data_IF_757497811476
#
_entry.id   IF_757497811476
#
_cell.length_a   1.000
_cell.length_b   1.000
_cell.length_c   1.000
_cell.angle_alpha   90.00
_cell.angle_beta   90.00
_cell.angle_gamma   90.00
#
_symmetry.space_group_name_H-M   'P 1'
#
loop_
_entity.id
_entity.type
_entity.pdbx_description
1 polymer ?
#
# COMPACT_ATOMS: atom_id res chain seq x y z
N UNK A 1 14.45 -18.15 15.65
CA UNK A 1 13.70 -17.71 15.04
C UNK A 1 12.33 -18.42 14.56
N UNK A 2 11.31 -18.14 14.42
CA UNK A 2 9.95 -18.69 14.09
C UNK A 2 9.72 -18.41 12.42
N UNK A 3 9.57 -19.42 11.73
CA UNK A 3 9.68 -18.91 10.31
C UNK A 3 8.33 -20.11 9.74
N UNK A 4 7.65 -19.33 9.16
CA UNK A 4 6.24 -19.71 8.83
C UNK A 4 6.65 -19.89 7.30
N UNK A 5 5.54 -21.37 6.76
CA UNK A 5 5.69 -21.12 5.27
C UNK A 5 4.26 -21.73 4.79
N UNK A 6 3.34 -21.43 3.83
CA UNK A 6 2.35 -21.56 3.19
C UNK A 6 2.19 -23.06 2.48
N UNK A 7 1.67 -23.74 3.25
CA UNK A 7 1.83 -25.43 2.21
C UNK A 7 0.03 -25.82 1.94
N UNK A 8 0.02 -26.53 1.25
CA UNK A 8 -0.89 -27.77 1.00
C UNK A 8 -1.16 -29.31 2.04
N UNK A 9 -0.10 -29.45 2.56
CA UNK A 9 -0.03 -30.50 3.42
C UNK A 9 0.91 -29.75 4.68
N UNK A 10 0.91 -31.07 5.66
CA UNK A 10 1.27 -31.09 6.90
C UNK A 10 3.04 -31.09 7.29
N UNK A 11 3.56 -31.38 6.33
CA UNK A 11 5.26 -31.45 6.41
C UNK A 11 6.18 -30.97 5.72
N UNK A 12 7.24 -30.75 6.08
CA UNK A 12 8.19 -29.99 5.15
C UNK A 12 8.57 -31.00 3.26
N UNK A 13 8.04 -32.21 3.52
CA UNK A 13 7.76 -32.66 1.89
C UNK A 13 7.19 -32.24 0.99
N UNK A 14 5.81 -31.12 1.83
CA UNK A 14 4.51 -30.96 1.05
C UNK A 14 5.36 -29.69 0.16
N UNK A 15 4.80 -28.80 -1.10
CA UNK A 15 5.11 -28.44 -1.92
C UNK A 15 4.01 -26.88 -1.08
N UNK A 16 4.14 -25.75 -1.30
CA UNK A 16 3.99 -24.36 -1.15
C UNK A 16 3.43 -23.91 -1.81
N UNK A 17 1.45 -23.29 -0.91
CA UNK A 17 0.74 -22.61 -1.56
C UNK A 17 1.56 -21.44 -1.75
N UNK A 18 1.28 -20.86 -3.14
CA UNK A 18 1.24 -19.59 -3.61
C UNK A 18 0.51 -18.69 -2.67
N UNK A 19 -0.77 -19.09 -3.01
CA UNK A 19 -1.95 -18.34 -2.47
C UNK A 19 -1.94 -17.86 -0.77
N UNK A 20 -1.05 -17.25 -0.11
CA UNK A 20 -0.79 -16.80 1.67
C UNK A 20 -2.34 -17.32 2.10
N UNK A 21 -3.22 -15.91 2.33
CA UNK A 21 -4.38 -15.98 2.48
C UNK A 21 -5.53 -17.07 2.57
N UNK A 22 -5.09 -17.90 1.62
CA UNK A 22 -6.17 -19.26 1.66
C UNK A 22 -5.55 -20.71 1.32
N UNK A 23 -4.25 -20.87 1.37
CA UNK A 23 -2.96 -21.57 2.00
C UNK A 23 -4.25 -22.92 3.28
N UNK A 24 -4.11 -23.98 2.90
CA UNK A 24 -4.30 -25.09 4.06
C UNK A 24 -4.17 -25.05 5.24
N UNK A 25 -2.55 -25.15 5.22
CA UNK A 25 -1.71 -25.09 6.07
C UNK A 25 -0.55 -23.89 5.99
N UNK A 26 -0.11 -24.21 7.61
CA UNK A 26 1.50 -22.90 7.52
C UNK A 26 2.32 -24.03 8.80
N UNK A 27 3.17 -24.23 8.14
CA UNK A 27 4.43 -24.77 8.50
C UNK A 27 5.14 -24.00 9.28
N UNK A 28 4.92 -24.34 10.47
CA UNK A 28 5.74 -22.87 11.71
C UNK A 28 7.20 -23.84 12.00
N UNK A 29 8.17 -23.71 11.87
CA UNK A 29 9.12 -23.82 11.79
C UNK A 29 10.32 -23.26 12.70
N UNK A 30 11.09 -24.11 14.04
CA UNK A 30 11.50 -23.37 15.24
C UNK A 30 13.21 -23.38 14.36
N UNK A 31 13.43 -22.17 14.09
CA UNK A 31 14.85 -22.41 13.77
C UNK A 31 16.02 -22.22 14.77
N UNK A 32 17.42 -22.75 15.76
CA UNK A 32 18.20 -22.17 15.67
C UNK A 32 19.55 -22.44 15.59
N UNK A 33 20.24 -21.24 15.55
CA UNK A 33 21.54 -21.66 14.45
C UNK A 33 21.65 -22.23 13.19
N UNK A 34 20.68 -22.10 12.55
CA UNK A 34 20.29 -22.40 10.98
C UNK A 34 19.75 -24.01 11.36
N UNK A 35 19.96 -24.65 12.52
CA UNK A 35 19.04 -26.21 12.41
C UNK A 35 17.96 -26.19 13.17
N UNK A 36 16.60 -26.40 12.45
CA UNK A 36 15.61 -26.86 12.73
C UNK A 36 15.35 -27.76 14.00
N UNK A 37 15.21 -26.71 14.61
CA UNK A 37 14.86 -27.28 16.36
C UNK A 37 13.19 -27.74 16.77
N UNK A 38 12.12 -27.56 16.17
CA UNK A 38 10.92 -27.70 15.95
C UNK A 38 9.86 -27.34 14.76
N UNK A 39 8.96 -28.78 13.97
CA UNK A 39 8.40 -28.09 13.05
C UNK A 39 6.83 -28.56 13.79
N UNK A 40 6.11 -27.65 13.48
CA UNK A 40 4.30 -27.86 13.16
C UNK A 40 3.65 -27.24 12.38
N UNK A 41 2.44 -28.45 11.62
CA UNK A 41 1.74 -27.83 10.66
C UNK A 41 0.32 -27.25 11.45
N UNK A 42 -0.15 -26.35 11.19
CA UNK A 42 -1.42 -25.52 12.04
C UNK A 42 -1.99 -24.90 10.74
N UNK A 43 -3.61 -25.57 10.77
CA UNK A 43 -4.71 -24.88 9.60
C UNK A 43 -4.41 -23.21 9.44
N UNK A 44 -4.71 -22.81 8.63
CA UNK A 44 -5.38 -21.39 8.51
C UNK A 44 -6.25 -21.08 8.66
N UNK A 45 -6.36 -20.12 9.59
CA UNK A 45 -7.78 -19.45 10.14
C UNK A 45 -8.32 -18.26 9.18
N UNK A 46 -7.54 -18.48 7.91
CA UNK A 46 -8.19 -17.36 6.44
C UNK A 46 -8.85 -18.39 5.50
N UNK A 47 -8.57 -19.63 5.95
CA UNK A 47 -8.99 -20.64 4.61
C UNK A 47 -10.28 -20.51 4.08
N UNK A 48 -11.15 -20.82 4.73
CA UNK A 48 -12.12 -20.48 3.83
C UNK A 48 -13.02 -19.29 4.51
N UNK A 49 -12.48 -18.47 4.75
CA UNK A 49 -13.15 -17.06 4.91
C UNK A 49 -13.43 -16.40 3.36
N UNK A 50 -14.73 -16.16 2.95
CA UNK A 50 -15.25 -15.34 1.42
C UNK A 50 -14.11 -14.08 1.44
N UNK A 51 -14.25 -13.41 2.10
CA UNK A 51 -13.25 -12.39 2.31
C UNK A 51 -12.49 -11.99 3.06
N UNK A 52 -11.53 -11.00 3.21
CA UNK A 52 -10.48 -10.55 4.17
C UNK A 52 -9.60 -12.12 4.55
N UNK A 53 -9.57 -13.03 3.83
CA UNK A 53 -8.85 -14.53 3.90
C UNK A 53 -7.26 -14.05 4.85
N UNK A 54 -6.53 -13.16 3.72
CA UNK A 54 -5.35 -12.59 3.78
C UNK A 54 -5.21 -11.63 5.11
N UNK A 55 -5.85 -11.03 5.46
CA UNK A 55 -5.90 -10.24 6.26
C UNK A 55 -5.68 -11.29 7.89
N UNK A 56 -6.84 -12.08 7.86
CA UNK A 56 -7.05 -13.47 9.03
C UNK A 56 -5.75 -14.03 9.18
N UNK A 57 -5.26 -14.74 8.17
CA UNK A 57 -3.96 -14.83 8.08
C UNK A 57 -2.73 -14.19 8.82
N UNK A 58 -2.43 -13.54 8.26
CA UNK A 58 -1.66 -12.36 8.82
C UNK A 58 -1.66 -11.98 10.36
N UNK A 59 -3.08 -12.28 10.59
CA UNK A 59 -3.33 -11.34 12.03
C UNK A 59 -2.51 -13.05 13.01
N UNK A 60 -3.23 -14.59 12.23
CA UNK A 60 -2.49 -15.47 13.13
C UNK A 60 -1.14 -15.60 12.98
N UNK A 61 0.03 -14.77 11.93
CA UNK A 61 0.99 -14.87 12.17
C UNK A 61 1.41 -14.29 13.60
N UNK A 62 1.02 -13.07 13.62
CA UNK A 62 1.70 -12.59 14.76
C UNK A 62 1.28 -13.06 15.92
N UNK A 63 -0.03 -14.25 16.36
CA UNK A 63 -0.25 -15.10 17.42
C UNK A 63 0.54 -15.90 17.58
N UNK A 64 1.43 -16.52 16.21
CA UNK A 64 2.66 -17.64 16.09
C UNK A 64 3.91 -16.95 16.83
N UNK A 65 3.64 -15.63 16.83
CA UNK A 65 4.93 -15.22 16.75
C UNK A 65 6.10 -15.25 15.79
N UNK A 66 5.88 -15.52 14.66
CA UNK A 66 6.19 -15.73 13.34
C UNK A 66 7.55 -14.55 13.01
N UNK A 67 8.89 -14.93 12.75
CA UNK A 67 9.97 -13.60 12.52
C UNK A 67 9.82 -13.27 10.64
N UNK A 68 9.63 -14.67 10.24
CA UNK A 68 9.95 -14.62 8.59
C UNK A 68 8.43 -15.82 8.09
N UNK A 69 8.20 -15.17 6.93
CA UNK A 69 7.14 -15.84 6.42
C UNK A 69 7.97 -16.42 4.32
N UNK A 70 7.61 -17.65 4.07
CA UNK A 70 8.15 -17.74 2.98
C UNK A 70 6.51 -18.30 2.54
N UNK A 71 6.31 -17.75 1.04
CA UNK A 71 4.50 -17.66 0.69
C UNK A 71 5.27 -17.59 -0.81
N UNK A 72 4.20 -17.15 -1.62
CA UNK A 72 4.35 -16.80 -3.04
C UNK A 72 4.01 -16.00 -2.98
N UNK A 73 2.60 -15.98 -3.25
CA UNK A 73 2.30 -14.12 -3.45
C UNK A 73 1.07 -13.37 -1.95
N UNK A 74 1.32 -12.54 -2.02
CA UNK A 74 0.69 -11.28 -0.89
C UNK A 74 0.19 -10.49 -1.49
N UNK A 75 -1.00 -10.29 -0.91
CA UNK A 75 -1.81 -9.15 -1.29
C UNK A 75 -2.03 -7.80 -0.72
N UNK A 76 -1.94 -6.96 -0.77
CA UNK A 76 -1.70 -5.20 -0.06
C UNK A 76 -1.99 -5.56 1.70
N UNK A 77 -2.80 -5.80 1.46
CA UNK A 77 -3.98 -5.88 2.86
C UNK A 77 -3.26 -6.84 3.85
N UNK A 78 -2.55 -8.06 3.27
CA UNK A 78 -1.96 -9.01 4.17
C UNK A 78 -0.65 -8.33 4.49
N UNK A 79 -0.10 -7.88 3.66
CA UNK A 79 1.24 -7.22 3.52
C UNK A 79 1.20 -6.30 4.62
N UNK A 80 0.33 -5.23 4.37
CA UNK A 80 0.44 -3.80 5.74
C UNK A 80 -0.16 -5.02 6.88
N UNK A 81 -0.44 -5.92 7.51
CA UNK A 81 -0.64 -6.53 8.31
C UNK A 81 0.46 -7.06 9.38
N UNK A 82 1.32 -8.10 8.15
CA UNK A 82 2.61 -8.04 8.38
C UNK A 82 3.49 -7.42 8.84
N UNK A 83 3.70 -6.17 7.89
CA UNK A 83 4.61 -5.29 8.61
C UNK A 83 4.58 -4.49 9.98
N UNK A 84 3.22 -4.27 10.03
CA UNK A 84 2.94 -3.93 11.32
C UNK A 84 3.07 -4.99 12.39
N UNK A 85 3.35 -5.99 12.03
CA UNK A 85 3.78 -7.44 13.20
C UNK A 85 4.79 -7.54 13.12
N UNK A 86 5.75 -6.73 11.96
CA UNK A 86 7.25 -6.51 12.07
C UNK A 86 7.98 -8.13 11.60
N UNK A 87 6.59 -8.59 10.86
CA UNK A 87 6.63 -10.17 10.36
C UNK A 87 7.45 -10.22 8.75
N UNK A 88 8.74 -10.38 8.23
CA UNK A 88 9.47 -10.46 7.24
C UNK A 88 8.86 -11.80 6.01
N UNK A 89 8.31 -11.13 5.06
CA UNK A 89 7.81 -12.58 3.96
C UNK A 89 8.55 -12.40 2.96
N UNK A 90 8.61 -13.39 2.32
CA UNK A 90 9.83 -14.20 1.28
C UNK A 90 9.56 -14.79 0.57
N UNK A 91 9.78 -14.28 -1.26
CA UNK A 91 9.35 -15.14 -1.89
C UNK A 91 9.87 -16.69 -2.41
N UNK A 92 9.13 -17.43 -1.97
CA UNK A 92 9.00 -18.75 -1.69
C UNK A 92 8.14 -19.73 -3.23
N UNK A 93 8.90 -21.27 -3.29
CA UNK A 93 8.36 -21.90 -4.26
C UNK A 93 8.53 -23.43 -4.51
N UNK A 94 7.83 -24.31 -5.05
CA UNK A 94 8.58 -25.82 -4.80
C UNK A 94 8.18 -26.21 -3.36
N UNK A 95 9.11 -26.94 -3.10
CA UNK A 95 9.00 -27.94 -1.76
C UNK A 95 9.15 -26.97 -1.16
N UNK A 96 8.78 -27.04 0.57
CA UNK A 96 9.01 -26.39 1.96
C UNK A 96 10.27 -26.34 2.18
N UNK A 97 10.93 -27.78 2.51
CA UNK A 97 12.02 -28.16 2.71
C UNK A 97 13.38 -27.44 2.13
N UNK A 98 13.16 -27.04 0.42
CA UNK A 98 13.79 -26.30 -0.40
C UNK A 98 13.88 -24.87 -0.08
N UNK A 99 12.77 -24.55 0.22
CA UNK A 99 12.65 -22.96 0.39
C UNK A 99 12.86 -22.66 1.53
N UNK A 100 12.99 -23.47 2.42
CA UNK A 100 13.65 -23.08 3.72
C UNK A 100 15.18 -23.25 4.10
N UNK A 101 15.31 -24.05 3.30
CA UNK A 101 16.66 -24.26 3.21
C UNK A 101 17.86 -23.03 2.38
N UNK A 102 16.89 -22.40 1.11
CA UNK A 102 17.62 -21.15 0.68
C UNK A 102 17.28 -19.98 1.83
N UNK A 103 16.18 -19.91 2.50
CA UNK A 103 16.11 -19.27 3.02
C UNK A 103 17.07 -18.94 4.03
N UNK A 104 17.79 -19.76 4.14
CA UNK A 104 18.74 -20.07 5.97
C UNK A 104 20.00 -19.73 5.11
N UNK A 105 20.13 -20.30 4.31
CA UNK A 105 21.04 -19.88 2.99
C UNK A 105 21.31 -18.02 2.29
N UNK A 106 20.13 -17.33 3.19
CA UNK A 106 20.12 -15.82 2.60
C UNK A 106 19.38 -15.56 1.30
N UNK A 107 19.07 -16.79 -0.18
CA UNK A 107 19.17 -17.03 -1.15
C UNK A 107 17.55 -16.70 -1.72
N UNK A 108 17.03 -16.11 -0.69
CA UNK A 108 15.48 -15.82 -0.98
C UNK A 108 15.13 -14.47 -0.87
N UNK A 109 14.47 -14.34 -2.18
CA UNK A 109 13.85 -12.43 -2.20
C UNK A 109 12.82 -12.01 -0.94
N UNK A 110 13.17 -10.85 -0.52
CA UNK A 110 12.32 -10.67 0.46
C UNK A 110 10.91 -9.69 -0.61
N UNK A 111 9.49 -10.15 -0.30
CA UNK A 111 8.66 -9.60 -0.43
C UNK A 111 8.67 -7.97 0.48
N UNK A 112 8.94 -7.38 0.36
CA UNK A 112 9.05 -6.05 0.59
C UNK A 112 8.70 -5.73 -0.89
N UNK A 113 7.28 -4.47 -0.54
CA UNK A 113 6.89 -3.71 -1.38
C UNK A 113 7.62 -2.82 -1.73
N UNK A 114 8.86 -3.27 -2.79
CA UNK A 114 9.91 -2.17 -3.48
C UNK A 114 8.64 -0.80 -4.19
N UNK A 115 8.61 -0.12 -2.98
CA UNK A 115 8.66 1.18 -3.26
C UNK A 115 8.79 1.92 -1.54
N UNK A 116 10.09 1.36 -0.91
CA UNK A 116 10.35 2.48 0.57
C UNK A 116 10.19 3.63 0.40
N UNK A 117 9.81 4.43 1.20
CA UNK A 117 10.60 4.44 2.32
C UNK A 117 10.14 4.89 3.46
N UNK A 118 10.80 3.55 4.47
CA UNK A 118 11.50 4.44 5.95
C UNK A 118 10.56 4.69 6.63
N UNK A 119 9.31 4.01 7.47
CA UNK A 119 8.59 4.64 8.58
C UNK A 119 9.39 4.05 9.77
N UNK A 120 9.97 4.41 9.84
CA UNK A 120 11.56 4.75 11.69
C UNK A 120 10.21 6.02 11.79
N UNK A 121 9.25 6.14 12.81
CA UNK A 121 8.94 7.50 13.20
C UNK A 121 10.44 8.23 13.83
N UNK A 122 10.38 9.17 12.95
CA UNK A 122 11.44 10.27 13.24
C UNK A 122 11.38 11.34 12.41
N UNK A 123 10.20 12.35 12.51
CA UNK A 123 11.06 13.88 12.27
C UNK A 123 11.63 14.29 11.01
N UNK A 124 10.63 14.47 9.70
CA UNK A 124 11.05 15.75 9.08
C UNK A 124 12.03 15.28 7.95
N UNK A 125 10.96 15.65 6.56
CA UNK A 125 11.37 15.64 5.37
C UNK A 125 13.00 15.32 4.93
N UNK A 126 13.31 15.69 3.49
CA UNK A 126 13.94 15.03 2.33
C UNK A 126 14.40 14.13 1.89
N UNK A 127 13.77 13.78 0.60
CA UNK A 127 14.16 12.45 -0.25
C UNK A 127 13.27 12.40 -1.30
N UNK A 128 11.99 12.71 -1.54
CA UNK A 128 11.52 12.33 -3.25
C UNK A 128 10.83 13.81 -3.08
N UNK A 129 10.84 14.54 -4.23
CA UNK A 129 10.68 15.37 -4.91
C UNK A 129 8.41 15.77 -4.44
N UNK A 130 8.48 17.03 -4.30
CA UNK A 130 6.81 17.32 -3.96
C UNK A 130 6.59 16.91 -5.55
N UNK A 131 5.03 16.14 -5.32
CA UNK A 131 4.30 15.92 -6.42
C UNK A 131 2.74 15.94 -5.98
N UNK A 132 2.17 17.02 -7.02
CA UNK A 132 0.98 17.62 -6.80
C UNK A 132 0.32 17.43 -7.93
N UNK A 133 -1.05 16.63 -6.94
CA UNK A 133 -2.27 16.08 -7.68
C UNK A 133 -3.36 17.23 -7.95
N UNK A 134 -3.70 17.15 -9.39
CA UNK A 134 -4.93 17.62 -9.66
C UNK A 134 -6.26 16.96 -10.63
N UNK A 135 -7.65 17.43 -9.86
CA UNK A 135 -8.65 16.87 -9.82
C UNK A 135 -8.70 18.08 -11.52
N UNK A 136 -8.88 17.05 -12.84
CA UNK A 136 -9.32 18.15 -13.83
C UNK A 136 -10.28 17.68 -15.00
N UNK A 137 -10.82 18.78 -15.39
CA UNK A 137 -11.99 18.56 -16.51
C UNK A 137 -11.75 18.14 -17.69
N UNK A 138 -10.02 17.98 -18.42
CA UNK A 138 -10.08 18.43 -19.60
C UNK A 138 -8.35 17.55 -19.32
N UNK A 139 -7.96 17.69 -20.58
CA UNK A 139 -6.43 17.02 -20.87
C UNK A 139 -5.99 18.00 -21.88
N UNK A 140 -5.68 19.30 -21.15
CA UNK A 140 -5.01 20.45 -22.24
C UNK A 140 -3.76 20.97 -21.57
N UNK A 141 -2.84 20.01 -21.19
CA UNK A 141 -1.54 20.35 -20.25
C UNK A 141 -1.75 21.37 -19.11
N UNK A 142 -0.90 22.34 -18.90
CA UNK A 142 -0.99 22.78 -17.97
C UNK A 142 -2.23 24.39 -17.86
N UNK A 143 -2.47 23.91 -18.98
CA UNK A 143 -3.87 24.67 -19.29
C UNK A 143 -4.91 24.48 -18.94
N UNK A 144 -5.03 23.14 -18.68
CA UNK A 144 -5.94 22.40 -17.93
C UNK A 144 -7.46 23.29 -16.73
N UNK A 145 -8.31 22.70 -16.81
CA UNK A 145 -9.02 23.18 -15.49
C UNK A 145 -9.13 22.26 -14.85
N UNK A 146 -8.90 22.56 -13.92
CA UNK A 146 -9.13 22.18 -12.44
C UNK A 146 -10.70 22.16 -11.61
N UNK A 147 -10.80 20.62 -11.80
CA UNK A 147 -12.48 20.35 -11.42
C UNK A 147 -12.60 20.82 -9.33
N UNK A 148 -13.75 21.42 -9.90
CA UNK A 148 -14.30 22.12 -8.45
C UNK A 148 -15.09 20.25 -7.40
N UNK A 149 -15.00 19.24 -8.04
CA UNK A 149 -15.33 18.39 -7.28
C UNK A 149 -14.48 16.72 -7.47
N UNK A 150 -14.11 16.82 -6.71
CA UNK A 150 -12.89 15.68 -6.39
C UNK A 150 -13.17 14.33 -7.17
N UNK A 151 -14.20 13.93 -6.98
CA UNK A 151 -15.08 12.64 -6.65
C UNK A 151 -15.38 12.43 -8.55
N UNK A 152 -15.72 13.21 -9.32
CA UNK A 152 -16.42 13.53 -10.61
C UNK A 152 -15.10 14.28 -11.54
N UNK A 153 -13.94 14.48 -11.34
CA UNK A 153 -13.04 14.90 -12.15
C UNK A 153 -13.24 13.86 -13.44
N UNK A 154 -12.96 13.97 -14.25
CA UNK A 154 -12.84 13.07 -16.24
C UNK A 154 -11.40 12.46 -16.33
N UNK A 155 -10.17 14.04 -15.46
CA UNK A 155 -8.76 13.33 -15.63
C UNK A 155 -8.46 14.06 -14.24
N UNK A 156 -7.13 13.32 -14.43
CA UNK A 156 -6.48 13.28 -13.53
C UNK A 156 -5.04 13.81 -13.77
N UNK A 157 -4.60 14.75 -13.31
CA UNK A 157 -3.33 15.72 -13.17
C UNK A 157 -2.25 15.41 -12.13
N UNK A 158 -1.02 15.03 -12.60
CA UNK A 158 0.27 14.88 -11.62
C UNK A 158 1.42 16.00 -11.99
N UNK A 159 1.95 16.38 -11.33
CA UNK A 159 3.02 17.37 -11.51
C UNK A 159 3.78 16.85 -10.30
N UNK A 160 5.30 16.33 -11.23
CA UNK A 160 6.53 16.22 -9.95
C UNK A 160 7.27 17.97 -9.99
N UNK A 161 7.47 18.18 -9.04
CA UNK A 161 8.10 19.94 -9.02
C UNK A 161 9.55 19.46 -8.94
N UNK A 162 10.14 18.33 -8.93
CA UNK A 162 11.71 18.34 -9.06
C UNK A 162 11.86 18.67 -10.97
N UNK A 163 11.13 17.30 -11.41
CA UNK A 163 11.07 17.39 -12.93
C UNK A 163 10.70 18.42 -13.62
N UNK A 164 9.61 19.14 -13.28
CA UNK A 164 8.67 20.21 -13.49
C UNK A 164 7.79 19.66 -14.60
N UNK A 165 7.65 18.19 -14.62
CA UNK A 165 6.68 17.52 -15.49
C UNK A 165 5.39 17.11 -14.86
N UNK A 166 4.16 17.77 -15.65
CA UNK A 166 2.88 17.23 -15.93
C UNK A 166 2.38 16.20 -16.13
N UNK A 167 2.07 15.23 -15.86
CA UNK A 167 1.33 13.81 -16.59
C UNK A 167 0.20 14.18 -16.19
N UNK A 168 -0.59 13.86 -17.20
CA UNK A 168 -2.26 13.80 -17.18
C UNK A 168 -2.53 12.14 -17.42
N UNK A 169 -3.97 11.81 -16.64
CA UNK A 169 -4.26 10.30 -17.03
C UNK A 169 -6.09 10.32 -17.07
N UNK A 170 -6.22 9.55 -17.75
CA UNK A 170 -7.81 10.13 -18.44
C UNK A 170 -8.57 8.78 -16.97
N UNK A 171 -9.35 9.58 -16.78
CA UNK A 171 -10.39 8.86 -15.40
C UNK A 171 -11.52 7.35 -15.94
N UNK A 172 -10.72 6.57 -16.03
CA UNK A 172 -11.69 5.85 -16.93
C UNK A 172 -12.56 5.03 -15.95
N UNK A 173 -13.40 5.51 -15.50
CA UNK A 173 -14.23 4.91 -14.39
C UNK A 173 -15.20 4.16 -14.27
N UNK A 174 -14.92 3.29 -16.17
CA UNK A 174 -15.42 2.06 -16.17
C UNK A 174 -15.20 1.17 -15.44
N UNK A 175 -13.79 1.01 -14.83
CA UNK A 175 -13.27 -0.30 -14.16
C UNK A 175 -13.11 0.36 -12.59
N UNK A 176 -13.72 0.54 -12.18
CA UNK A 176 -13.88 1.38 -10.43
C UNK A 176 -14.09 -0.03 -9.55
N UNK A 177 -13.16 -0.52 -8.98
CA UNK A 177 -13.69 -1.09 -7.68
C UNK A 177 -14.36 -0.51 -6.57
N UNK A 178 -15.89 -0.71 -6.71
CA UNK A 178 -16.95 0.14 -5.69
C UNK A 178 -15.99 -0.10 -3.84
N UNK A 179 -15.02 -0.89 -3.46
CA UNK A 179 -15.00 -1.02 -2.32
C UNK A 179 -13.50 -0.02 -2.30
N UNK A 180 -13.13 1.03 -3.40
CA UNK A 180 -12.31 1.59 -3.04
C UNK A 180 -12.41 3.04 -3.32
N UNK A 181 -12.10 4.07 -2.48
CA UNK A 181 -12.40 5.12 -2.44
C UNK A 181 -11.93 6.06 -3.56
N UNK A 182 -12.01 7.23 -4.09
CA UNK A 182 -11.43 7.65 -4.77
C UNK A 182 -9.83 7.93 -4.60
N UNK A 183 -9.74 8.17 -3.26
CA UNK A 183 -8.33 9.00 -2.60
C UNK A 183 -7.65 7.39 -2.96
N UNK A 184 -8.00 6.37 -2.43
CA UNK A 184 -6.95 5.66 -2.85
C UNK A 184 -6.33 4.54 -4.19
N UNK A 185 -7.60 5.22 -5.05
CA UNK A 185 -7.26 4.97 -6.38
C UNK A 185 -6.17 5.98 -6.82
N UNK A 186 -6.24 7.13 -6.38
CA UNK A 186 -5.31 7.98 -6.56
C UNK A 186 -4.19 7.81 -5.88
N UNK A 187 -3.70 7.12 -4.47
CA UNK A 187 -2.71 6.95 -4.29
C UNK A 187 -1.98 5.72 -5.26
N UNK A 188 -2.99 4.99 -5.04
CA UNK A 188 -2.24 3.83 -6.18
C UNK A 188 -1.69 3.71 -7.44
N UNK A 189 -2.93 4.61 -8.21
CA UNK A 189 -1.82 5.15 -9.46
C UNK A 189 -0.65 6.12 -9.68
N UNK A 190 -0.67 7.16 -8.92
CA UNK A 190 0.41 8.16 -8.89
C UNK A 190 1.34 8.91 -7.95
N UNK A 191 0.45 7.91 -6.42
CA UNK A 191 1.72 8.11 -5.50
C UNK A 191 2.28 9.99 -4.74
N UNK A 192 0.94 10.46 -4.97
CA UNK A 192 1.16 11.90 -4.52
C UNK A 192 1.51 12.51 -3.01
N UNK A 193 2.54 13.51 -3.28
CA UNK A 193 2.59 14.06 -1.84
C UNK A 193 1.52 15.20 -0.88
N UNK A 194 1.18 15.80 -2.01
CA UNK A 194 0.12 16.99 -1.92
C UNK A 194 -1.31 16.86 -2.81
N UNK A 195 -2.19 16.82 -2.39
CA UNK A 195 -3.70 17.38 -3.48
C UNK A 195 -3.42 19.07 -3.68
N UNK A 196 -3.75 18.98 -4.89
CA UNK A 196 -4.88 20.45 -4.76
C UNK A 196 -5.94 20.55 -5.22
N UNK A 197 -6.66 21.24 -4.34
CA UNK A 197 -8.61 20.96 -5.02
C UNK A 197 -8.88 22.79 -4.46
N UNK A 198 -9.37 23.40 -5.49
CA UNK A 198 -10.40 24.46 -5.20
C UNK A 198 -11.41 24.69 -4.21
N UNK A 199 -12.03 23.32 -3.85
CA UNK A 199 -12.94 23.25 -2.79
C UNK A 199 -13.43 21.61 -2.44
N UNK A 200 -12.76 21.32 -0.74
CA UNK A 200 -12.85 19.71 -0.40
C UNK A 200 -13.92 19.55 0.30
N UNK A 201 -14.82 18.55 0.07
CA UNK A 201 -15.73 18.50 1.64
C UNK A 201 -15.03 17.67 3.01
N UNK A 202 -15.45 17.79 3.86
CA UNK A 202 -14.46 17.65 5.50
C UNK A 202 -14.08 15.93 5.24
N UNK A 203 -15.08 15.46 4.95
CA UNK A 203 -15.02 14.55 4.96
C UNK A 203 -13.48 13.39 3.84
N UNK A 204 -13.27 14.36 2.59
CA UNK A 204 -12.46 13.72 2.42
C UNK A 204 -11.05 14.56 2.95
N UNK A 205 -11.38 15.92 3.33
CA UNK A 205 -10.07 16.38 4.48
C UNK A 205 -9.76 15.72 5.21
N UNK A 206 -10.52 14.77 6.63
CA UNK A 206 -10.07 13.48 6.83
C UNK A 206 -9.24 12.34 6.23
N UNK A 207 -10.12 12.10 5.26
CA UNK A 207 -9.10 10.63 4.31
C UNK A 207 -7.66 11.38 4.11
N UNK A 208 -7.23 12.76 3.60
CA UNK A 208 -6.03 13.07 3.04
C UNK A 208 -5.31 13.08 4.36
N UNK A 209 -5.83 13.69 5.56
CA UNK A 209 -4.80 14.03 6.43
C UNK A 209 -4.50 12.10 7.33
N UNK A 210 -5.61 11.54 7.22
CA UNK A 210 -5.46 10.28 8.11
C UNK A 210 -4.35 9.21 6.93
N UNK A 211 -4.16 10.07 5.46
CA UNK A 211 -3.26 9.25 4.33
C UNK A 211 -2.07 9.73 4.73
N UNK A 212 -1.71 11.26 5.36
CA UNK A 212 -0.53 11.78 5.37
C UNK A 212 0.20 12.45 3.92
N UNK A 213 -1.02 12.91 3.45
CA UNK A 213 -0.94 13.70 2.10
C UNK A 213 -1.36 15.22 2.42
N UNK A 214 -0.55 15.96 1.75
CA UNK A 214 -0.64 17.31 2.08
C UNK A 214 -1.98 17.91 1.60
N UNK A 215 -2.92 18.65 1.94
CA UNK A 215 -3.81 19.38 1.02
C UNK A 215 -3.78 21.15 1.08
N UNK A 216 -3.49 21.12 0.12
CA UNK A 216 -3.29 22.96 -0.47
C UNK A 216 -4.29 22.79 -1.05
N UNK A 217 -4.94 24.21 -1.00
CA UNK A 217 -6.56 24.81 -1.36
C UNK A 217 -5.96 26.22 -2.04
N UNK A 218 -7.04 26.65 -3.07
CA UNK A 218 -6.84 28.22 -3.57
C UNK A 218 -8.18 27.93 -5.19
N UNK A 219 -8.31 29.20 -4.83
CA UNK A 219 -9.27 29.88 -6.43
C UNK A 219 -8.65 30.11 -7.21
N UNK A 220 -8.00 29.30 -7.96
CA UNK A 220 -7.39 29.01 -8.97
C UNK A 220 -8.03 27.98 -10.11
N UNK A 221 -8.43 28.33 -11.36
CA UNK A 221 -8.86 28.34 -12.47
C UNK A 221 -8.28 26.81 -13.64
N UNK A 222 -6.63 26.74 -13.09
CA UNK A 222 -5.74 26.18 -14.35
C UNK A 222 -4.76 25.53 -13.37
N UNK A 223 -4.52 24.72 -13.89
CA UNK A 223 -3.04 24.09 -13.60
C UNK A 223 -1.92 25.15 -13.46
N UNK A 224 -1.89 25.81 -14.79
CA UNK A 224 -0.76 26.73 -14.91
C UNK A 224 -0.86 27.84 -14.12
N UNK A 225 -1.89 28.13 -13.62
CA UNK A 225 -2.34 29.42 -12.01
C UNK A 225 -2.02 28.63 -11.20
N UNK A 226 -1.64 27.57 -10.38
CA UNK A 226 -1.55 26.79 -9.24
C UNK A 226 -0.03 26.59 -9.53
N UNK A 227 0.74 26.18 -10.52
CA UNK A 227 2.32 26.21 -10.50
C UNK A 227 2.61 27.56 -10.87
N UNK A 228 2.08 28.73 -11.32
CA UNK A 228 2.83 30.23 -10.97
C UNK A 228 2.40 30.62 -9.53
N UNK A 229 1.79 29.70 -8.69
CA UNK A 229 1.58 30.55 -7.51
C UNK A 229 1.75 29.31 -6.02
N UNK A 230 2.80 28.17 -6.06
CA UNK A 230 2.64 27.16 -5.81
C UNK A 230 3.43 27.84 -3.98
N UNK A 231 4.36 29.05 -3.89
CA UNK A 231 4.34 29.19 -2.83
C UNK A 231 3.62 30.43 -2.04
N UNK A 232 2.16 30.44 -2.45
CA UNK A 232 1.28 30.79 -2.22
C UNK A 232 -0.16 30.74 -1.67
N UNK A 233 0.06 28.72 -1.78
CA UNK A 233 -0.99 27.71 -1.65
C UNK A 233 -0.99 27.63 -0.25
N UNK A 234 -1.84 27.70 0.58
CA UNK A 234 -1.93 27.42 2.27
C UNK A 234 -2.37 25.94 2.56
N UNK A 235 -1.79 25.15 3.62
CA UNK A 235 -1.79 23.91 4.20
C UNK A 235 -3.20 23.81 4.66
N UNK A 236 -4.21 23.21 4.09
CA UNK A 236 -5.27 22.68 4.82
C UNK A 236 -5.23 21.70 5.90
N UNK A 237 -4.91 22.30 7.08
CA UNK A 237 -5.00 21.05 8.19
C UNK A 237 -5.89 20.40 9.02
N UNK A 238 -7.23 21.23 9.22
CA UNK A 238 -8.30 21.18 9.95
C UNK A 238 -9.36 21.00 9.17
N UNK A 239 -10.34 20.22 9.53
CA UNK A 239 -11.79 20.13 9.63
C UNK A 239 -12.32 21.47 9.74
N UNK A 240 -12.87 22.05 8.65
CA UNK A 240 -13.83 23.38 8.81
C UNK A 240 -15.29 22.99 9.77
N UNK A 241 -15.85 22.76 10.83
CA UNK A 241 -16.32 22.45 10.82
C UNK A 241 -17.62 23.72 11.26
N UNK A 242 -18.37 22.66 10.31
CA UNK A 242 -19.39 23.97 9.59
C UNK A 242 -20.48 23.67 10.36
N UNK A 243 -20.81 24.09 11.26
CA UNK A 243 -22.38 24.03 12.17
C UNK A 243 -23.27 24.31 11.01
N UNK A 244 -24.39 23.33 11.25
CA UNK A 244 -25.61 23.56 10.48
C UNK A 244 -26.46 24.52 11.65
#
# INVERSE_FOLDING_TARGET
MIVAISAYGEDLDSDIDLRFGRCKYFLVVDVEGKKIVKTEAVLNAGAEQGHGAGIKAAEQMGKLRVDNLLTGELGPNATAVLDKLKVKAYRASGKAKDALGQFLNGGLEQISEVAEPHHELSERAVGGGERIFFPLLDNNGEDSEISSHFGHAPFFGVYDVDKKELKIIGNDLDHVDPAKSPIDQIEDAVHPTTIFAKGIGGRAIGLIAAKGLLLKTGDYATVKEVLHNLDKLENQTKDCGHKH
#
